data_IF_665250334757
#
_entry.id   IF_665250334757
#
_cell.length_a   1.000
_cell.length_b   1.000
_cell.length_c   1.000
_cell.angle_alpha   90.00
_cell.angle_beta   90.00
_cell.angle_gamma   90.00
#
_symmetry.space_group_name_H-M   'P 1'
#
loop_
_entity.id
_entity.type
_entity.pdbx_description
1 polymer ?
#
# COMPACT_ATOMS: atom_id res chain seq x y z
N UNK A 1 21.58 -26.60 -22.90
CA UNK A 1 21.50 -25.22 -23.26
C UNK A 1 19.63 -24.85 -22.76
N UNK A 2 19.44 -24.45 -21.67
CA UNK A 2 18.20 -24.16 -21.76
C UNK A 2 17.82 -22.47 -21.85
N UNK A 3 17.58 -22.50 -23.37
CA UNK A 3 17.17 -21.15 -23.63
C UNK A 3 16.21 -20.49 -22.38
N UNK A 4 16.55 -19.56 -21.93
CA UNK A 4 15.81 -18.71 -20.25
C UNK A 4 15.72 -17.85 -21.41
N UNK A 5 13.84 -18.16 -21.13
CA UNK A 5 12.72 -17.19 -21.89
C UNK A 5 13.28 -15.70 -21.29
N UNK A 6 13.29 -14.92 -21.93
CA UNK A 6 13.42 -13.40 -21.95
C UNK A 6 12.33 -12.49 -21.38
N UNK A 7 10.98 -12.84 -21.54
CA UNK A 7 10.17 -12.45 -20.94
C UNK A 7 10.31 -12.60 -19.35
N UNK A 8 10.62 -13.20 -18.51
CA UNK A 8 10.73 -13.22 -17.04
C UNK A 8 11.20 -12.15 -15.78
N UNK A 9 12.21 -11.25 -16.67
CA UNK A 9 12.70 -10.18 -15.50
C UNK A 9 11.61 -9.38 -15.44
N UNK A 10 10.87 -8.89 -16.40
CA UNK A 10 9.75 -7.80 -16.11
C UNK A 10 8.43 -8.58 -15.03
N UNK A 11 8.46 -9.91 -15.20
CA UNK A 11 7.74 -9.94 -13.69
C UNK A 11 8.01 -10.31 -12.50
N UNK A 12 9.40 -10.80 -12.53
CA UNK A 12 10.02 -10.61 -11.59
C UNK A 12 10.26 -9.00 -11.15
N UNK A 13 10.63 -8.00 -11.78
CA UNK A 13 10.89 -6.63 -11.22
C UNK A 13 9.41 -6.26 -10.63
N UNK A 14 8.21 -6.52 -11.24
CA UNK A 14 7.19 -6.33 -10.95
C UNK A 14 6.54 -6.64 -9.72
N UNK A 15 6.83 -7.87 -9.65
CA UNK A 15 6.59 -8.82 -8.41
C UNK A 15 7.22 -8.15 -7.24
N UNK A 16 8.70 -8.37 -7.39
CA UNK A 16 9.30 -7.38 -6.31
C UNK A 16 9.33 -6.17 -5.85
N UNK A 17 8.20 -5.38 -6.55
CA UNK A 17 8.06 -4.02 -6.53
C UNK A 17 6.87 -4.11 -5.85
N UNK A 18 5.79 -5.25 -5.92
CA UNK A 18 5.14 -5.53 -5.30
C UNK A 18 4.96 -5.94 -3.77
N UNK A 19 6.22 -6.80 -3.68
CA UNK A 19 6.85 -7.22 -2.09
C UNK A 19 7.42 -6.07 -1.00
N UNK A 20 7.80 -4.96 -2.09
CA UNK A 20 8.37 -4.23 -1.14
C UNK A 20 7.57 -3.13 -0.88
N UNK A 21 5.97 -2.64 -1.49
CA UNK A 21 4.90 -1.85 -1.77
C UNK A 21 4.20 -3.01 0.22
N UNK A 22 4.03 -4.51 -0.32
CA UNK A 22 3.35 -5.21 1.39
C UNK A 22 4.30 -4.87 2.19
N UNK A 23 5.91 -4.58 2.11
CA UNK A 23 6.73 -4.31 3.26
C UNK A 23 6.36 -3.03 3.72
N UNK A 24 6.39 -2.17 3.41
CA UNK A 24 6.13 -1.24 3.41
C UNK A 24 5.06 -0.75 4.34
N UNK A 25 3.88 -1.19 3.36
CA UNK A 25 2.44 -1.47 4.18
C UNK A 25 2.44 -1.86 5.34
N UNK A 26 2.82 -2.75 5.81
CA UNK A 26 3.40 -3.80 7.04
C UNK A 26 4.08 -2.70 7.83
N UNK A 27 5.23 -2.21 7.90
CA UNK A 27 6.03 -1.29 8.46
C UNK A 27 5.18 -0.19 9.09
N UNK A 28 4.13 0.66 7.92
CA UNK A 28 3.00 1.97 8.60
C UNK A 28 2.18 0.97 8.84
N UNK A 29 1.99 -0.04 9.13
CA UNK A 29 0.84 -0.53 10.03
C UNK A 29 1.27 -0.62 11.20
N UNK A 30 2.42 -1.84 11.55
CA UNK A 30 2.96 -2.26 12.92
C UNK A 30 3.23 -0.90 13.69
N UNK A 31 3.80 0.35 12.81
CA UNK A 31 4.11 1.51 13.61
C UNK A 31 2.78 2.78 13.60
N UNK A 32 1.68 2.74 13.24
CA UNK A 32 0.84 3.39 12.83
C UNK A 32 0.64 4.48 14.59
N UNK A 33 0.61 3.43 15.34
CA UNK A 33 -0.13 4.00 16.78
C UNK A 33 0.83 4.54 17.65
N UNK A 34 2.23 4.28 17.15
CA UNK A 34 3.07 4.49 17.83
C UNK A 34 3.81 5.56 18.00
N UNK A 35 3.87 6.54 16.55
CA UNK A 35 4.26 7.93 16.60
C UNK A 35 3.09 8.91 15.80
N UNK A 36 3.40 9.83 15.14
CA UNK A 36 2.69 11.10 14.14
C UNK A 36 2.63 10.05 12.84
N UNK A 37 1.79 9.37 12.17
CA UNK A 37 2.03 8.65 11.14
C UNK A 37 1.78 9.45 10.06
N UNK A 38 1.52 10.93 10.07
CA UNK A 38 1.13 11.73 8.50
C UNK A 38 2.68 11.47 7.38
N UNK A 39 3.30 11.34 7.96
CA UNK A 39 4.64 11.13 7.25
C UNK A 39 4.94 9.79 6.66
N UNK A 40 4.69 8.91 6.90
CA UNK A 40 4.75 7.61 6.57
C UNK A 40 3.42 7.16 5.95
N UNK A 41 2.54 7.92 6.00
CA UNK A 41 1.28 7.52 4.95
C UNK A 41 1.59 8.55 3.69
N UNK A 42 1.93 9.73 3.97
CA UNK A 42 2.46 10.14 2.64
C UNK A 42 4.04 9.87 1.79
N UNK A 43 5.00 8.83 2.52
CA UNK A 43 5.72 8.37 1.70
C UNK A 43 5.03 7.34 1.07
N UNK A 44 3.98 6.08 1.50
CA UNK A 44 3.82 5.25 0.99
C UNK A 44 2.59 5.38 -0.39
N UNK A 45 1.57 6.22 0.07
CA UNK A 45 0.91 6.77 -0.62
C UNK A 45 1.36 7.52 -2.26
N UNK A 46 2.59 8.11 -1.88
CA UNK A 46 3.83 8.34 -3.05
C UNK A 46 4.33 7.26 -3.50
N UNK A 47 4.95 6.10 -3.17
CA UNK A 47 5.17 4.64 -3.72
C UNK A 47 3.68 4.34 -4.54
N UNK A 48 2.63 3.88 -3.43
CA UNK A 48 2.03 3.54 -4.31
C UNK A 48 1.08 3.89 -5.70
N UNK A 49 1.11 5.49 -5.56
CA UNK A 49 0.45 6.30 -6.67
C UNK A 49 1.61 6.21 -8.06
N UNK A 50 2.89 5.89 -7.80
CA UNK A 50 3.90 5.76 -8.96
C UNK A 50 4.01 4.40 -9.07
N UNK A 51 3.14 3.09 -8.55
CA UNK A 51 3.17 2.13 -8.93
C UNK A 51 2.27 1.67 -9.56
N UNK A 52 0.95 2.80 -9.97
CA UNK A 52 -0.35 2.34 -10.37
C UNK A 52 -1.31 1.67 -9.64
N UNK A 53 -0.98 1.95 -8.28
CA UNK A 53 -1.89 0.57 -7.89
C UNK A 53 -3.45 1.18 -7.28
N UNK A 54 -4.38 0.79 -7.54
CA UNK A 54 -5.65 0.93 -7.28
C UNK A 54 -6.12 1.09 -5.84
N UNK A 55 -7.50 1.47 -5.51
CA UNK A 55 -7.81 1.58 -3.90
C UNK A 55 -7.90 -0.21 -3.67
N UNK A 56 -8.68 -0.69 -4.75
CA UNK A 56 -8.88 -2.34 -4.50
C UNK A 56 -6.96 -3.03 -4.28
N UNK A 57 -6.32 -2.63 -5.15
CA UNK A 57 -5.08 -3.22 -4.55
C UNK A 57 -4.67 -3.54 -3.74
N UNK A 58 -4.65 -1.95 -2.81
CA UNK A 58 -4.70 -1.76 -1.62
C UNK A 58 -5.72 -2.36 -0.43
N UNK A 59 -6.71 -2.85 -0.42
CA UNK A 59 -7.49 -3.62 0.19
C UNK A 59 -7.21 -4.79 -0.13
N UNK A 60 -7.06 -5.49 -0.88
CA UNK A 60 -6.17 -6.59 -0.89
C UNK A 60 -4.68 -6.54 0.29
N UNK A 61 -4.23 -6.19 -0.34
CA UNK A 61 -2.78 -5.81 0.50
C UNK A 61 -2.64 -5.87 2.12
N UNK A 62 -4.03 -5.15 2.30
CA UNK A 62 -4.29 -4.88 3.81
C UNK A 62 -4.83 -6.20 4.19
N UNK A 63 -6.00 -6.76 3.51
CA UNK A 63 -6.52 -8.15 3.84
C UNK A 63 -5.42 -9.25 4.07
N UNK A 64 -4.95 -9.31 3.42
CA UNK A 64 -3.25 -10.44 3.32
C UNK A 64 -3.11 -10.05 4.70
N UNK A 65 -2.39 -9.21 4.95
CA UNK A 65 -1.86 -8.73 5.99
C UNK A 65 -2.18 -9.02 7.69
N UNK A 66 -3.69 -8.69 7.26
CA UNK A 66 -4.63 -9.25 8.43
C UNK A 66 -4.81 -10.54 8.43
N UNK A 67 -4.79 -11.44 7.77
CA UNK A 67 -5.11 -12.79 7.69
C UNK A 67 -3.61 -13.04 8.25
N UNK A 68 -2.68 -12.84 7.84
CA UNK A 68 -1.27 -13.08 8.45
C UNK A 68 -0.77 -12.96 9.76
N UNK A 69 -1.39 -11.68 10.44
CA UNK A 69 -1.20 -11.63 11.72
C UNK A 69 -2.33 -11.97 12.29
N UNK A 70 -3.54 -12.32 11.69
CA UNK A 70 -4.58 -13.14 13.17
C UNK A 70 -3.85 -14.42 12.78
N UNK A 71 -3.25 -15.05 11.51
CA UNK A 71 -2.79 -16.82 12.05
C UNK A 71 -1.64 -16.37 12.68
N UNK A 72 -0.53 -15.12 12.89
CA UNK A 72 0.60 -15.29 13.95
C UNK A 72 0.13 -14.70 15.50
N UNK A 73 -0.90 -14.03 15.77
CA UNK A 73 -2.02 -14.11 16.90
C UNK A 73 -2.81 -15.45 17.79
N UNK A 74 -3.00 -16.20 16.99
CA UNK A 74 -3.63 -17.25 17.16
C UNK A 74 -2.41 -18.62 17.33
N UNK A 75 -1.38 -18.51 17.05
CA UNK A 75 -0.45 -19.43 17.31
C UNK A 75 0.16 -18.87 18.84
N UNK A 76 0.12 -17.40 18.99
CA UNK A 76 0.66 -17.13 20.27
C UNK A 76 -0.41 -16.83 21.71
N UNK A 77 -1.49 -17.31 21.04
CA UNK A 77 -3.03 -17.47 22.28
C UNK A 77 -3.34 -15.87 22.34
N UNK A 78 -3.16 -14.96 21.41
CA UNK A 78 -3.59 -13.61 21.78
C UNK A 78 -4.73 -13.22 20.97
N UNK A 79 -5.50 -12.53 21.29
CA UNK A 79 -6.63 -11.84 20.45
C UNK A 79 -6.68 -11.41 19.92
N UNK A 80 -7.31 -11.68 18.39
CA UNK A 80 -7.10 -10.47 17.24
C UNK A 80 -7.64 -9.61 17.41
N UNK A 81 -8.39 -9.23 17.90
CA UNK A 81 -9.67 -7.88 17.70
C UNK A 81 -8.94 -6.82 17.72
N UNK A 82 -7.29 -6.43 17.92
CA UNK A 82 -6.32 -5.44 17.98
C UNK A 82 -6.43 -5.04 16.66
N UNK A 83 -6.40 -6.09 15.46
CA UNK A 83 -6.65 -6.12 14.14
C UNK A 83 -7.14 -5.12 13.76
N UNK A 84 -8.25 -4.74 14.79
CA UNK A 84 -9.77 -3.98 14.13
C UNK A 84 -9.17 -2.72 13.94
N UNK A 85 -8.43 -2.23 14.83
CA UNK A 85 -7.59 -1.01 14.71
C UNK A 85 -7.03 -0.66 13.55
N UNK A 86 -6.24 -1.47 12.48
CA UNK A 86 -5.52 -0.98 11.64
C UNK A 86 -6.47 -0.73 10.40
N UNK A 87 -8.15 -0.41 10.74
CA UNK A 87 -8.66 -0.20 9.41
C UNK A 87 -8.69 1.41 9.12
N UNK A 88 -8.44 2.14 10.81
CA UNK A 88 -8.20 3.33 10.68
C UNK A 88 -7.34 3.63 9.62
N UNK A 89 -5.84 3.03 9.62
CA UNK A 89 -4.87 3.22 8.89
C UNK A 89 -4.82 3.09 7.44
N UNK A 90 -5.79 1.70 7.15
CA UNK A 90 -6.48 1.69 5.62
C UNK A 90 -7.54 2.95 5.40
N UNK A 91 -8.45 3.64 5.98
CA UNK A 91 -9.06 4.60 5.89
C UNK A 91 -8.41 5.64 5.76
N UNK A 92 -7.34 6.01 6.77
CA UNK A 92 -6.47 7.15 6.25
C UNK A 92 -5.50 6.97 5.15
N UNK A 93 -4.84 5.89 4.73
CA UNK A 93 -4.19 6.06 3.26
C UNK A 93 -4.82 5.99 1.59
N UNK A 94 -6.28 5.49 2.16
CA UNK A 94 -7.30 5.67 1.11
C UNK A 94 -7.65 7.15 0.68
N UNK A 95 -7.51 7.77 2.19
CA UNK A 95 -7.69 9.13 1.89
C UNK A 95 -6.84 9.65 1.32
N UNK A 96 -5.19 10.00 1.87
CA UNK A 96 -4.59 10.37 1.04
C UNK A 96 -4.28 10.35 -0.76
N UNK A 97 -4.76 8.92 -0.50
CA UNK A 97 -4.42 8.58 -1.96
C UNK A 97 -5.48 9.03 -2.84
N UNK A 98 -6.80 9.28 -2.68
CA UNK A 98 -8.39 9.61 -3.59
C UNK A 98 -7.52 11.29 -3.21
N UNK A 99 -7.07 11.91 -2.42
CA UNK A 99 -6.41 13.29 -2.47
C UNK A 99 -5.79 13.70 -3.33
N UNK A 100 -4.32 12.45 -4.07
CA UNK A 100 -3.53 12.42 -4.44
C UNK A 100 -4.11 12.30 -5.89
N UNK A 101 -4.92 11.33 -5.97
CA UNK A 101 -5.94 11.45 -7.54
C UNK A 101 -6.32 12.53 -7.58
N UNK A 102 -7.06 13.26 -6.99
CA UNK A 102 -8.15 14.49 -7.09
C UNK A 102 -7.02 15.47 -7.41
N UNK A 103 -6.03 15.69 -6.55
CA UNK A 103 -4.76 16.97 -7.14
C UNK A 103 -4.46 16.96 -8.28
N UNK A 104 -3.65 15.46 -8.77
CA UNK A 104 -3.08 15.05 -9.79
C UNK A 104 -3.88 15.71 -11.07
N UNK A 105 -5.91 14.95 -11.28
CA UNK A 105 -6.58 15.98 -12.16
C UNK A 105 -6.77 17.25 -12.19
N UNK A 106 -6.37 17.92 -11.23
CA UNK A 106 -6.59 19.38 -11.03
C UNK A 106 -5.40 20.11 -11.62
N UNK A 107 -4.01 19.73 -10.92
CA UNK A 107 -3.37 20.49 -12.26
C UNK A 107 -3.04 19.72 -13.36
N UNK A 108 -3.55 18.73 -14.13
CA UNK A 108 -3.35 18.23 -15.42
C UNK A 108 -4.72 19.74 -15.80
N UNK A 109 -5.62 19.54 -15.41
CA UNK A 109 -6.69 20.38 -16.31
C UNK A 109 -6.13 21.98 -16.57
N UNK A 110 -5.64 22.36 -15.14
CA UNK A 110 -4.92 23.69 -15.16
C UNK A 110 -4.15 23.95 -16.28
N UNK A 111 -3.26 22.81 -16.58
CA UNK A 111 -1.84 22.88 -17.75
C UNK A 111 -3.27 22.95 -18.98
N UNK A 112 -4.02 22.46 -19.41
CA UNK A 112 -4.99 22.89 -20.62
C UNK A 112 -5.87 23.85 -20.88
N UNK A 113 -5.65 24.98 -19.90
CA UNK A 113 -7.01 25.66 -19.79
C UNK A 113 -6.47 27.24 -19.63
N UNK A 114 -4.75 27.35 -19.92
CA UNK A 114 -4.24 28.92 -19.93
C UNK A 114 -3.94 28.76 -21.75
N UNK A 115 -4.77 29.36 -22.51
CA UNK A 115 -4.54 30.05 -23.36
C UNK A 115 -5.67 30.98 -24.10
#
# INVERSE_FOLDING_TARGET
MVELNPYCLSDLEATDKIDRLRQQYRDLVLNYFQANPDRAVEEFVTELFNANLSVSDLIIIHTELIEDLTRQLHIEGRNPNILLDYRITLIDVIAHLCERYRSCLSNSAQALGEN
#
